data_IF_875576767514
#
_entry.id   IF_875576767514
#
_cell.length_a   1.000
_cell.length_b   1.000
_cell.length_c   1.000
_cell.angle_alpha   90.00
_cell.angle_beta   90.00
_cell.angle_gamma   90.00
#
_symmetry.space_group_name_H-M   'P 1'
#
loop_
_entity.id
_entity.type
_entity.pdbx_description
1 polymer ?
#
# COMPACT_ATOMS: atom_id res chain seq x y z
N UNK A 1 -3.14 13.24 -25.03
CA UNK A 1 -4.27 13.37 -25.70
C UNK A 1 -5.71 12.70 -25.35
N UNK A 2 -5.43 11.09 -24.57
CA UNK A 2 -6.26 10.86 -23.89
C UNK A 2 -6.71 11.78 -22.56
N UNK A 3 -5.16 11.42 -21.57
CA UNK A 3 -5.70 11.89 -20.14
C UNK A 3 -6.15 13.10 -20.30
N UNK A 4 -5.56 14.68 -21.27
CA UNK A 4 -5.84 15.56 -21.35
C UNK A 4 -7.65 15.79 -21.41
N UNK A 5 -8.38 14.55 -22.27
CA UNK A 5 -9.65 14.65 -22.43
C UNK A 5 -10.35 14.36 -21.10
N UNK A 6 -10.19 13.39 -20.35
CA UNK A 6 -10.49 12.74 -19.36
C UNK A 6 -10.62 13.84 -18.42
N UNK A 7 -9.19 14.68 -18.39
CA UNK A 7 -9.72 15.83 -17.24
C UNK A 7 -10.00 17.18 -17.79
N UNK A 8 -10.86 16.95 -18.92
CA UNK A 8 -11.13 18.03 -19.34
C UNK A 8 -13.16 18.05 -19.23
N UNK A 9 -13.32 16.57 -18.55
CA UNK A 9 -14.49 16.33 -18.42
C UNK A 9 -14.51 16.24 -16.88
N UNK A 10 -13.59 16.25 -16.01
CA UNK A 10 -13.66 16.25 -14.67
C UNK A 10 -14.18 17.88 -13.81
N UNK A 11 -14.68 17.41 -12.75
CA UNK A 11 -15.23 18.61 -12.05
C UNK A 11 -14.25 19.16 -10.72
N UNK A 12 -14.58 19.69 -10.02
CA UNK A 12 -13.90 20.36 -8.55
C UNK A 12 -14.55 19.32 -7.17
N UNK A 13 -13.84 19.16 -6.56
CA UNK A 13 -14.78 18.48 -5.37
C UNK A 13 -15.30 19.42 -4.74
N UNK A 14 -16.78 19.16 -4.61
CA UNK A 14 -18.10 20.48 -4.05
C UNK A 14 -17.22 20.31 -1.95
N UNK A 15 -17.92 21.25 -1.17
CA UNK A 15 -17.82 21.43 -0.78
C UNK A 15 -18.57 20.52 0.61
N UNK A 16 -19.64 20.24 0.32
CA UNK A 16 -20.48 19.30 1.00
C UNK A 16 -19.65 17.37 0.75
N UNK A 17 -18.49 17.54 -0.18
CA UNK A 17 -18.42 15.89 -0.49
C UNK A 17 -17.29 15.57 0.68
N UNK A 18 -17.43 14.03 0.59
CA UNK A 18 -17.37 13.73 2.45
C UNK A 18 -15.42 13.68 2.25
N UNK A 19 -14.83 13.79 3.24
CA UNK A 19 -13.24 14.57 3.56
C UNK A 19 -12.41 13.36 3.54
N UNK A 20 -11.49 12.85 2.80
CA UNK A 20 -10.62 12.00 2.25
C UNK A 20 -10.34 10.94 3.81
N UNK A 21 -11.46 9.59 3.65
CA UNK A 21 -11.04 9.25 4.63
C UNK A 21 -9.33 8.45 5.38
N UNK A 22 -7.89 8.60 4.24
CA UNK A 22 -7.02 8.08 4.80
C UNK A 22 -5.93 9.78 4.54
N UNK A 23 -6.57 10.17 5.25
CA UNK A 23 -5.23 11.15 5.25
C UNK A 23 -4.97 11.66 6.87
N UNK A 24 -4.29 12.63 7.02
CA UNK A 24 -3.98 13.49 8.29
C UNK A 24 -3.74 12.16 9.52
N UNK A 25 -4.24 12.13 10.92
CA UNK A 25 -3.93 11.53 12.01
C UNK A 25 -3.72 10.03 11.61
N UNK A 26 -5.41 9.68 11.14
CA UNK A 26 -5.41 8.54 10.46
C UNK A 26 -5.02 7.71 9.34
N UNK A 27 -4.09 8.95 8.47
CA UNK A 27 -2.78 8.13 7.84
C UNK A 27 -1.62 7.50 8.64
N UNK A 28 -1.33 8.47 9.61
CA UNK A 28 -0.36 8.79 10.42
C UNK A 28 -0.37 7.03 11.33
N UNK A 29 -1.53 6.86 11.78
CA UNK A 29 -1.52 5.64 12.56
C UNK A 29 -1.50 4.15 11.36
N UNK A 30 -2.29 4.19 10.49
CA UNK A 30 -2.35 3.19 9.27
C UNK A 30 -0.59 3.04 8.79
N UNK A 31 0.03 4.03 8.76
CA UNK A 31 1.60 4.06 8.26
C UNK A 31 2.36 3.90 9.23
N UNK A 32 1.95 3.93 10.87
CA UNK A 32 2.64 3.24 11.73
C UNK A 32 1.56 1.80 11.97
N UNK A 33 1.05 1.16 11.88
CA UNK A 33 0.56 0.17 12.20
C UNK A 33 0.85 -1.14 11.22
N UNK A 34 0.76 -0.58 10.00
CA UNK A 34 1.18 -1.53 8.97
C UNK A 34 2.54 -1.71 8.37
N UNK A 35 3.43 -0.64 9.16
CA UNK A 35 5.10 -0.87 8.71
C UNK A 35 6.14 -2.40 8.93
N UNK A 36 5.22 -2.95 9.93
CA UNK A 36 5.90 -4.21 10.48
C UNK A 36 5.87 -5.20 9.72
N UNK A 37 7.07 -5.85 9.56
CA UNK A 37 7.19 -6.95 8.81
C UNK A 37 6.58 -8.19 8.99
N UNK A 38 5.63 -8.49 10.66
CA UNK A 38 4.72 -9.88 10.94
C UNK A 38 3.63 -9.19 11.20
N UNK A 39 2.94 -10.23 10.76
CA UNK A 39 1.41 -9.63 11.65
C UNK A 39 1.05 -9.52 12.29
N UNK A 40 1.89 -9.86 13.90
CA UNK A 40 1.57 -9.92 15.32
C UNK A 40 1.90 -8.82 15.63
N UNK A 41 3.29 -8.16 15.16
CA UNK A 41 3.27 -6.90 15.41
C UNK A 41 2.25 -5.67 14.84
N UNK A 42 1.88 -6.17 13.78
CA UNK A 42 0.37 -4.79 13.58
C UNK A 42 -0.59 -5.27 14.62
N UNK A 43 -0.63 -6.30 14.89
CA UNK A 43 -1.94 -6.28 15.59
C UNK A 43 -1.35 -6.24 16.71
N UNK A 44 -0.29 -6.14 17.64
CA UNK A 44 0.24 -5.45 18.82
C UNK A 44 0.27 -4.41 18.80
N UNK A 45 0.50 -3.85 17.10
CA UNK A 45 0.55 -1.79 16.79
C UNK A 45 -1.00 -1.31 17.24
N UNK A 46 -1.93 -2.16 16.64
CA UNK A 46 -3.21 -1.84 16.45
C UNK A 46 -3.29 -1.53 18.51
N UNK A 47 -3.46 -3.00 18.92
CA UNK A 47 -3.79 -2.80 20.41
C UNK A 47 -3.28 -1.56 21.18
N UNK A 48 -1.80 -0.99 20.91
CA UNK A 48 -1.09 -0.41 21.95
C UNK A 48 -2.20 1.05 21.18
N UNK A 49 -2.60 0.98 20.11
CA UNK A 49 -3.05 2.17 19.47
C UNK A 49 -4.71 2.37 20.24
N UNK A 50 -5.17 1.25 20.53
CA UNK A 50 -6.79 1.37 21.33
C UNK A 50 -6.18 1.97 22.61
N UNK A 51 -5.07 1.15 22.93
CA UNK A 51 -5.35 1.36 24.83
C UNK A 51 -5.06 3.15 25.20
N UNK A 52 -3.81 3.57 24.31
CA UNK A 52 -3.31 4.70 24.53
C UNK A 52 -3.07 5.82 23.10
N UNK A 53 -3.66 5.82 22.41
CA UNK A 53 -3.70 6.75 21.38
C UNK A 53 -4.89 7.95 22.16
N UNK A 54 -4.13 9.14 21.97
CA UNK A 54 -5.09 10.26 22.27
C UNK A 54 -6.33 10.43 21.40
N UNK A 55 -6.70 10.80 19.86
CA UNK A 55 -7.76 10.91 19.60
C UNK A 55 -8.75 9.20 19.09
N UNK A 56 -9.74 9.55 19.73
CA UNK A 56 -10.67 8.75 19.86
C UNK A 56 -11.30 7.92 18.53
N UNK A 57 -11.29 8.95 17.55
CA UNK A 57 -11.35 7.96 16.62
C UNK A 57 -10.15 7.20 15.41
N UNK A 58 -9.33 6.94 16.42
CA UNK A 58 -8.16 6.61 15.72
C UNK A 58 -8.28 4.95 16.48
N UNK A 59 -8.81 5.59 18.14
CA UNK A 59 -8.66 3.97 18.89
C UNK A 59 -9.86 3.30 18.31
N UNK A 60 -11.45 4.19 17.65
CA UNK A 60 -12.58 2.92 16.85
C UNK A 60 -11.93 2.40 16.19
N UNK A 61 -10.92 3.24 15.23
CA UNK A 61 -11.08 3.03 13.61
C UNK A 61 -9.98 1.80 14.01
N UNK A 62 -8.63 1.37 15.13
CA UNK A 62 -8.25 0.22 15.09
C UNK A 62 -8.79 -0.24 15.62
N UNK A 63 -9.93 -0.58 16.37
CA UNK A 63 -10.70 -1.55 17.22
C UNK A 63 -11.43 -1.93 15.62
N UNK A 64 -12.35 -1.48 14.37
CA UNK A 64 -12.60 -1.86 13.35
C UNK A 64 -11.95 -3.12 12.69
N UNK A 65 -10.62 -2.38 12.71
CA UNK A 65 -9.44 -2.85 11.86
C UNK A 65 -8.94 -3.95 12.48
N UNK A 66 -8.51 -4.14 14.30
CA UNK A 66 -8.37 -5.16 14.62
C UNK A 66 -9.34 -6.45 14.50
N UNK A 67 -10.34 -6.42 14.62
CA UNK A 67 -11.75 -6.76 14.40
C UNK A 67 -11.49 -7.61 13.00
N UNK A 68 -11.76 -6.93 11.68
CA UNK A 68 -11.90 -7.27 10.80
C UNK A 68 -10.63 -8.24 10.72
N UNK A 69 -9.41 -7.83 10.98
CA UNK A 69 -8.41 -9.10 10.82
C UNK A 69 -8.46 -10.25 11.45
N UNK A 70 -8.76 -10.16 12.84
CA UNK A 70 -9.31 -11.37 13.80
C UNK A 70 -10.20 -12.47 12.87
N UNK A 71 -10.79 -11.42 12.35
CA UNK A 71 -12.01 -12.51 11.49
C UNK A 71 -11.28 -13.17 10.50
N UNK A 72 -10.26 -13.08 9.61
CA UNK A 72 -9.80 -13.44 8.38
C UNK A 72 -8.57 -14.86 8.91
N UNK A 73 -8.51 -15.85 8.02
CA UNK A 73 -7.33 -16.89 8.15
C UNK A 73 -6.40 -16.09 8.34
N UNK A 74 -5.51 -16.38 9.70
CA UNK A 74 -4.28 -16.45 10.05
C UNK A 74 -3.11 -16.64 9.18
N UNK A 75 -2.89 -17.83 8.47
CA UNK A 75 -2.53 -18.08 7.01
C UNK A 75 -2.17 -17.26 6.47
N UNK A 76 -3.56 -17.11 5.77
CA UNK A 76 -3.78 -16.03 4.73
C UNK A 76 -3.18 -14.69 5.07
N UNK A 77 -3.27 -13.79 6.19
CA UNK A 77 -2.64 -12.83 6.97
C UNK A 77 -1.40 -12.90 6.62
N UNK A 78 -0.77 -14.02 6.87
CA UNK A 78 0.75 -13.91 6.93
C UNK A 78 1.65 -14.23 5.56
N UNK A 79 0.39 -14.70 4.42
CA UNK A 79 1.28 -15.24 2.80
C UNK A 79 0.98 -13.90 2.51
N UNK A 80 -0.41 -13.31 2.58
CA UNK A 80 -0.76 -11.94 1.83
C UNK A 80 0.49 -10.76 2.62
N UNK A 81 1.10 -10.64 3.61
CA UNK A 81 1.64 -9.66 3.95
C UNK A 81 3.47 -10.17 3.60
N UNK A 82 3.55 -11.29 3.13
CA UNK A 82 5.06 -11.59 2.84
C UNK A 82 4.94 -11.59 1.49
N UNK A 83 3.62 -12.13 0.62
CA UNK A 83 3.61 -11.63 -0.73
C UNK A 83 3.62 -10.19 -1.09
N UNK A 84 3.22 -8.97 -0.42
CA UNK A 84 3.38 -7.56 -0.69
C UNK A 84 4.92 -7.07 -0.08
N UNK A 85 5.45 -8.01 0.55
CA UNK A 85 6.55 -7.25 1.01
C UNK A 85 7.75 -8.11 -0.32
N UNK A 86 7.89 -9.19 -0.33
CA UNK A 86 8.71 -10.17 -1.66
C UNK A 86 7.80 -9.08 -2.72
N UNK A 87 6.81 -8.61 -3.18
CA UNK A 87 6.37 -7.91 -4.31
C UNK A 87 6.92 -6.81 -4.91
N UNK A 88 7.45 -5.93 -3.65
CA UNK A 88 7.86 -4.44 -3.70
C UNK A 88 9.53 -4.67 -4.71
N UNK A 89 10.12 -6.16 -4.33
CA UNK A 89 11.59 -6.19 -5.08
C UNK A 89 11.65 -6.66 -6.11
N UNK A 90 10.57 -7.36 -7.11
CA UNK A 90 10.46 -8.07 -8.39
C UNK A 90 9.30 -7.21 -9.26
N UNK A 91 9.46 -7.58 -10.04
CA UNK A 91 9.14 -6.81 -11.62
C UNK A 91 7.24 -7.52 -11.88
N UNK A 92 7.27 -7.43 -12.54
CA UNK A 92 5.15 -7.53 -12.78
C UNK A 92 5.53 -8.98 -13.14
N UNK A 93 6.13 -9.25 -14.25
CA UNK A 93 5.98 -11.03 -14.66
C UNK A 93 6.26 -11.97 -13.25
N UNK A 94 7.24 -11.56 -12.58
CA UNK A 94 7.80 -12.28 -11.26
C UNK A 94 6.95 -12.30 -10.15
N UNK A 95 6.09 -11.02 -9.87
CA UNK A 95 5.04 -10.87 -9.22
C UNK A 95 3.28 -12.05 -9.43
N UNK A 96 3.27 -11.70 -11.04
CA UNK A 96 2.23 -12.75 -11.66
C UNK A 96 2.85 -14.10 -11.26
N UNK A 97 3.67 -14.48 -11.19
CA UNK A 97 3.64 -15.92 -10.93
C UNK A 97 3.89 -15.97 -9.86
N UNK A 98 4.42 -15.16 -8.98
CA UNK A 98 4.04 -15.26 -7.46
C UNK A 98 3.05 -15.78 -7.15
N UNK A 99 1.86 -15.20 -7.54
CA UNK A 99 0.64 -15.06 -7.00
C UNK A 99 -0.13 -16.45 -7.71
N UNK A 100 0.45 -16.85 -8.96
CA UNK A 100 -0.04 -17.95 -9.36
C UNK A 100 0.37 -19.04 -9.02
N UNK A 101 1.55 -18.80 -8.35
CA UNK A 101 1.67 -20.47 -7.46
C UNK A 101 1.21 -20.23 -6.01
N UNK A 102 0.72 -19.35 -5.44
CA UNK A 102 0.53 -18.86 -4.02
C UNK A 102 -1.05 -19.56 -4.71
N UNK A 103 -1.95 -18.89 -5.73
CA UNK A 103 -2.96 -19.80 -5.43
C UNK A 103 -2.94 -21.04 -6.31
N UNK A 104 -2.05 -21.65 -6.82
CA UNK A 104 -1.98 -22.63 -7.07
C UNK A 104 -1.88 -23.81 -5.44
N UNK A 105 -1.04 -23.41 -4.65
CA UNK A 105 -0.78 -23.60 -3.28
C UNK A 105 -2.07 -23.48 -2.74
N UNK A 106 -2.63 -22.83 -2.73
CA UNK A 106 -4.50 -23.18 -1.82
C UNK A 106 -5.10 -23.90 -2.73
N UNK A 107 -4.96 -24.40 -3.93
CA UNK A 107 -5.93 -24.98 -4.53
C UNK A 107 -6.01 -26.56 -5.04
N UNK A 108 -4.46 -26.75 -4.80
CA UNK A 108 -4.17 -28.19 -5.38
C UNK A 108 -4.54 -29.25 -4.14
N UNK A 109 -5.12 -29.96 -4.62
CA UNK A 109 -5.50 -31.13 -3.81
C UNK A 109 -4.66 -31.66 -2.46
N UNK A 110 -3.18 -31.75 -2.93
CA UNK A 110 -2.37 -31.81 -1.58
C UNK A 110 -1.78 -30.42 -1.00
N UNK A 111 -3.10 -29.15 -1.05
CA UNK A 111 -2.86 -28.27 -1.33
C UNK A 111 -2.44 -27.50 0.19
N UNK A 112 -1.39 -26.12 0.55
CA UNK A 112 -0.76 -26.05 1.60
C UNK A 112 -1.68 -25.31 2.79
N UNK A 113 -2.65 -25.35 2.66
CA UNK A 113 -3.42 -24.91 3.75
C UNK A 113 -5.58 -25.46 3.42
N UNK A 114 -6.13 -25.90 4.13
CA UNK A 114 -7.22 -25.80 3.80
C UNK A 114 -8.16 -24.98 3.61
N UNK A 115 -7.78 -23.99 3.94
CA UNK A 115 -8.62 -22.15 4.29
C UNK A 115 -8.97 -21.85 3.26
N UNK A 116 -9.08 -22.13 1.76
CA UNK A 116 -9.60 -21.49 0.73
C UNK A 116 -10.71 -22.74 0.84
N UNK A 117 -10.90 -23.46 0.59
CA UNK A 117 -11.66 -24.51 0.58
C UNK A 117 -12.98 -23.98 2.11
N UNK A 118 -12.42 -23.94 3.31
CA UNK A 118 -13.26 -23.36 4.66
C UNK A 118 -13.45 -22.19 4.16
N UNK A 119 -13.00 -21.42 3.59
CA UNK A 119 -13.59 -19.97 3.51
C UNK A 119 -14.84 -19.62 1.99
N UNK A 120 -14.42 -20.49 1.42
CA UNK A 120 -15.45 -20.34 0.10
C UNK A 120 -16.56 -21.29 0.57
N UNK A 121 -16.62 -22.43 0.98
CA UNK A 121 -17.91 -22.67 1.49
C UNK A 121 -18.06 -22.28 2.86
N UNK A 122 -17.84 -21.29 3.57
CA UNK A 122 -18.32 -20.72 4.47
C UNK A 122 -19.38 -19.79 4.00
N UNK A 123 -18.56 -18.70 3.34
CA UNK A 123 -19.38 -17.54 2.59
C UNK A 123 -20.59 -17.88 1.29
N UNK A 124 -20.34 -18.90 0.63
CA UNK A 124 -20.74 -18.58 -0.52
C UNK A 124 -21.76 -19.74 -0.48
N UNK A 125 -21.70 -21.02 0.21
CA UNK A 125 -22.20 -22.77 0.56
C UNK A 125 -23.39 -22.19 1.46
N UNK A 126 -22.59 -22.00 2.53
CA UNK A 126 -23.37 -22.18 4.17
C UNK A 126 -23.80 -21.02 4.29
N UNK A 127 -23.40 -19.71 3.64
CA UNK A 127 -23.66 -18.16 4.32
C UNK A 127 -23.90 -17.94 5.98
N UNK A 128 -22.20 -18.35 5.97
CA UNK A 128 -22.21 -17.56 7.54
C UNK A 128 -22.07 -16.53 7.73
N UNK A 129 -22.22 -16.20 8.91
CA UNK A 129 -22.07 -14.30 9.39
C UNK A 129 -20.70 -13.91 9.95
N UNK A 130 -20.70 -15.79 10.95
CA UNK A 130 -19.85 -15.76 12.28
C UNK A 130 -17.66 -16.33 11.17
N UNK A 131 -17.16 -16.15 12.40
CA UNK A 131 -15.39 -16.34 11.97
C UNK A 131 -15.56 -17.85 11.42
N UNK A 132 -15.18 -18.01 9.86
CA UNK A 132 -15.14 -19.89 9.98
C UNK A 132 -14.35 -20.33 10.33
N UNK A 133 -14.50 -21.55 10.82
CA UNK A 133 -13.10 -22.68 11.33
C UNK A 133 -11.93 -22.66 11.00
N UNK A 134 -11.13 -21.79 10.56
CA UNK A 134 -10.06 -21.46 9.79
C UNK A 134 -8.61 -22.62 10.89
N UNK A 135 -7.68 -23.08 9.80
CA UNK A 135 -7.17 -24.29 10.26
C UNK A 135 -5.73 -23.71 9.88
N UNK A 136 -4.48 -22.95 10.69
CA UNK A 136 -4.38 -23.15 11.87
C UNK A 136 -5.37 -22.31 12.59
N UNK A 137 -6.12 -22.22 13.58
CA UNK A 137 -7.30 -21.32 14.01
C UNK A 137 -6.26 -20.08 14.77
N UNK A 138 -5.27 -19.46 15.29
CA UNK A 138 -4.96 -18.71 15.54
C UNK A 138 -3.07 -18.66 14.98
N UNK A 139 -2.57 -17.54 15.23
CA UNK A 139 -1.27 -16.74 14.43
C UNK A 139 -0.15 -17.50 15.21
N UNK A 140 -0.50 -17.32 16.17
CA UNK A 140 0.61 -18.24 16.85
C UNK A 140 1.07 -19.58 16.79
N UNK A 141 0.04 -20.34 16.02
CA UNK A 141 0.06 -21.59 15.24
C UNK A 141 0.72 -21.71 14.01
N UNK A 142 0.33 -20.69 12.98
CA UNK A 142 1.20 -20.80 12.22
C UNK A 142 2.58 -19.89 11.80
N UNK A 143 3.77 -20.91 11.36
CA UNK A 143 4.79 -20.31 11.62
C UNK A 143 5.75 -19.57 10.11
N UNK A 144 5.54 -18.81 10.30
CA UNK A 144 6.63 -17.81 8.99
C UNK A 144 7.67 -18.67 7.91
N UNK A 145 8.40 -19.37 8.89
CA UNK A 145 9.00 -20.36 7.97
C UNK A 145 8.67 -21.38 7.05
N UNK A 146 7.04 -22.21 7.89
CA UNK A 146 5.75 -22.56 6.97
C UNK A 146 5.21 -22.28 6.00
N UNK A 147 5.26 -21.02 5.92
CA UNK A 147 4.59 -19.52 4.80
C UNK A 147 5.61 -19.87 4.34
N UNK A 148 6.90 -19.67 4.19
CA UNK A 148 7.94 -19.46 3.18
C UNK A 148 8.56 -20.27 2.27
N UNK A 149 7.91 -21.55 3.32
CA UNK A 149 8.47 -22.99 2.45
C UNK A 149 6.89 -23.32 1.43
N UNK A 150 6.15 -23.62 1.72
CA UNK A 150 4.64 -23.93 1.78
C UNK A 150 4.16 -23.10 0.86
N UNK A 151 4.46 -22.14 0.53
CA UNK A 151 3.36 -21.01 -0.42
C UNK A 151 4.84 -20.63 -1.55
N UNK A 152 6.28 -20.39 -1.42
CA UNK A 152 6.61 -19.65 -1.78
C UNK A 152 8.45 -20.35 -2.35
N UNK A 153 8.63 -21.67 -2.09
CA UNK A 153 8.91 -22.60 -2.43
C UNK A 153 8.59 -24.09 -2.58
N UNK A 154 7.70 -24.49 -2.09
CA UNK A 154 7.49 -26.05 -2.75
C UNK A 154 6.56 -26.23 -4.31
N UNK A 155 5.60 -24.96 -4.29
CA UNK A 155 4.91 -24.81 -5.37
C UNK A 155 5.63 -23.76 -6.46
N UNK A 156 6.46 -24.35 -7.53
CA UNK A 156 6.88 -23.34 -8.66
C UNK A 156 7.05 -24.01 -9.63
N UNK A 157 6.82 -23.59 -11.14
CA UNK A 157 6.88 -23.95 -12.43
C UNK A 157 8.70 -25.31 -12.34
N UNK A 158 9.34 -25.24 -12.00
CA UNK A 158 10.83 -25.70 -12.07
C UNK A 158 10.51 -26.65 -11.09
N UNK A 159 9.83 -26.78 -10.06
CA UNK A 159 9.34 -28.39 -9.22
C UNK A 159 8.08 -29.00 -9.96
N UNK A 160 7.83 -28.20 -11.36
CA UNK A 160 5.96 -29.24 -11.44
C UNK A 160 5.57 -28.62 -10.89
N UNK A 161 5.01 -28.45 -9.66
CA UNK A 161 4.15 -28.33 -9.06
C UNK A 161 3.18 -26.59 -9.22
N UNK A 162 3.58 -25.92 -9.93
CA UNK A 162 2.71 -24.92 -10.39
C UNK A 162 2.64 -24.26 -11.77
N UNK A 163 1.56 -24.25 -12.82
CA UNK A 163 2.10 -24.11 -14.27
C UNK A 163 3.22 -22.78 -14.24
N UNK A 164 4.02 -22.44 -15.25
CA UNK A 164 4.71 -21.34 -15.97
C UNK A 164 3.73 -20.68 -16.55
N UNK A 165 3.29 -18.94 -16.25
CA UNK A 165 3.01 -18.08 -17.23
C UNK A 165 4.13 -17.64 -18.30
N UNK A 166 3.18 -17.90 -19.79
CA UNK A 166 3.62 -17.71 -20.71
C UNK A 166 3.15 -16.03 -20.88
N UNK A 167 3.94 -14.98 -21.29
CA UNK A 167 3.82 -13.85 -21.22
C UNK A 167 3.89 -13.49 -22.98
N UNK A 168 3.16 -12.76 -23.40
CA UNK A 168 3.11 -12.47 -25.07
C UNK A 168 4.45 -11.53 -25.12
N UNK A 169 4.97 -11.71 -25.87
CA UNK A 169 6.23 -10.80 -26.38
C UNK A 169 6.29 -9.49 -26.36
N UNK A 170 5.01 -9.05 -27.08
CA UNK A 170 4.42 -7.18 -26.56
C UNK A 170 4.67 -7.00 -25.28
N UNK A 171 4.06 -7.81 -24.22
CA UNK A 171 4.67 -7.64 -22.59
C UNK A 171 5.97 -7.88 -22.05
N UNK A 172 7.55 -7.99 -22.68
CA UNK A 172 8.31 -8.59 -22.35
C UNK A 172 8.72 -7.06 -21.99
N UNK A 173 9.31 -7.22 -20.69
CA UNK A 173 9.83 -5.62 -20.16
C UNK A 173 10.95 -4.99 -20.73
N UNK A 174 11.43 -6.38 -20.95
CA UNK A 174 12.93 -5.60 -21.86
C UNK A 174 12.96 -5.43 -23.69
N UNK A 175 11.67 -5.56 -24.13
CA UNK A 175 11.43 -5.21 -25.31
C UNK A 175 10.35 -3.78 -25.56
N UNK A 176 9.35 -3.96 -24.37
CA UNK A 176 8.09 -2.69 -24.36
C UNK A 176 8.78 -1.80 -23.72
N UNK A 177 8.29 -0.33 -23.84
CA UNK A 177 8.24 0.79 -23.75
C UNK A 177 7.28 0.53 -22.09
N UNK A 178 7.84 1.12 -20.90
CA UNK A 178 7.80 1.71 -19.55
C UNK A 178 7.00 2.25 -19.32
N UNK A 179 5.72 2.36 -19.69
CA UNK A 179 4.49 2.99 -19.45
C UNK A 179 4.44 2.74 -17.72
N UNK A 180 4.30 4.28 -17.39
CA UNK A 180 4.13 4.10 -15.65
C UNK A 180 2.48 4.43 -15.83
N UNK A 181 1.37 3.78 -15.17
CA UNK A 181 0.34 4.40 -14.93
C UNK A 181 0.25 5.42 -14.23
N UNK A 182 1.33 5.60 -12.91
CA UNK A 182 1.18 6.49 -12.32
C UNK A 182 1.33 8.09 -12.39
N UNK A 183 1.77 7.97 -13.86
CA UNK A 183 2.34 9.66 -13.93
C UNK A 183 0.80 10.53 -14.62
N UNK A 184 -0.12 9.68 -14.72
CA UNK A 184 -1.64 10.63 -14.96
C UNK A 184 -2.07 10.30 -13.37
N UNK A 185 -1.61 9.65 -12.83
CA UNK A 185 -2.20 9.98 -11.41
C UNK A 185 -2.10 11.11 -10.87
N UNK A 186 -2.58 11.43 -9.64
CA UNK A 186 -2.39 12.20 -8.86
C UNK A 186 -0.47 12.05 -7.71
N UNK A 187 0.15 13.04 -7.77
CA UNK A 187 1.83 12.56 -7.50
C UNK A 187 1.99 12.09 -6.21
N UNK A 188 2.68 10.82 -6.09
CA UNK A 188 2.97 10.03 -5.35
C UNK A 188 3.70 10.97 -3.53
N UNK A 189 3.18 10.53 -2.61
CA UNK A 189 4.33 10.91 -1.48
C UNK A 189 5.48 11.07 -1.56
N UNK A 190 6.59 9.83 -2.45
CA UNK A 190 7.47 9.63 -2.81
C UNK A 190 7.97 10.69 -3.72
N UNK A 191 7.36 11.13 -4.69
CA UNK A 191 7.46 11.91 -6.11
C UNK A 191 7.62 13.46 -4.98
N UNK A 192 6.66 13.96 -4.47
CA UNK A 192 6.57 14.80 -3.57
C UNK A 192 7.88 14.99 -2.39
N UNK A 193 8.61 14.32 -2.01
CA UNK A 193 9.44 13.76 -1.17
C UNK A 193 10.83 14.29 -1.86
N UNK A 194 11.02 13.32 -3.46
CA UNK A 194 11.95 13.69 -4.16
C UNK A 194 12.02 15.27 -4.15
N UNK A 195 11.09 15.69 -4.46
CA UNK A 195 10.64 17.20 -4.94
C UNK A 195 11.40 18.09 -3.92
N UNK A 196 11.41 18.14 -2.40
CA UNK A 196 11.65 18.38 -1.35
C UNK A 196 13.09 18.64 -0.64
N UNK A 197 13.34 16.93 -0.83
CA UNK A 197 14.84 16.48 -0.55
C UNK A 197 15.75 17.07 -2.31
N UNK A 198 15.36 17.59 -2.79
CA UNK A 198 16.11 17.82 -4.59
C UNK A 198 16.25 16.50 -5.04
N UNK A 199 16.18 15.39 -4.73
CA UNK A 199 16.63 13.78 -5.13
C UNK A 199 15.85 13.62 -6.79
N UNK A 200 14.82 14.89 -6.98
CA UNK A 200 13.80 14.56 -8.23
C UNK A 200 14.72 14.96 -9.25
N UNK A 201 14.79 14.27 -10.78
CA UNK A 201 15.31 14.89 -11.75
C UNK A 201 14.49 16.81 -12.29
N UNK A 202 13.43 17.27 -12.12
CA UNK A 202 13.34 18.44 -12.05
C UNK A 202 12.95 19.50 -10.55
N UNK A 203 13.91 18.87 -9.74
CA UNK A 203 14.59 19.69 -8.62
C UNK A 203 15.37 20.55 -8.55
N UNK A 204 15.50 21.66 -8.46
CA UNK A 204 16.77 23.16 -8.40
C UNK A 204 17.38 22.45 -7.80
N UNK A 205 18.85 23.63 -7.72
CA UNK A 205 19.64 24.00 -6.82
C UNK A 205 19.67 24.02 -5.16
N UNK A 206 18.15 25.20 -4.73
CA UNK A 206 17.91 25.28 -3.65
C UNK A 206 16.83 25.02 -3.06
N UNK A 207 16.51 24.77 -1.60
CA UNK A 207 15.48 24.16 -1.37
C UNK A 207 14.07 25.01 -1.89
N UNK A 208 13.16 24.36 -1.64
CA UNK A 208 11.82 24.58 -2.06
C UNK A 208 10.25 25.31 -0.78
N UNK A 209 10.07 26.30 -1.70
CA UNK A 209 8.79 26.77 -1.25
C UNK A 209 7.56 26.07 -1.28
N UNK A 210 6.24 26.18 -0.37
CA UNK A 210 5.34 25.12 -0.59
C UNK A 210 4.76 25.79 -2.23
N UNK A 211 4.77 26.96 -2.66
CA UNK A 211 4.03 27.51 -3.91
C UNK A 211 5.02 27.12 -5.01
N UNK A 212 6.24 27.00 -4.79
CA UNK A 212 6.89 26.94 -5.93
C UNK A 212 6.58 25.18 -6.15
N UNK A 213 6.48 23.97 -4.85
CA UNK A 213 6.30 22.82 -5.00
C UNK A 213 4.89 22.60 -5.86
N UNK A 214 3.90 23.35 -5.16
CA UNK A 214 2.35 22.70 -6.23
C UNK A 214 2.99 23.75 -7.41
N UNK A 215 3.10 24.98 -8.06
CA UNK A 215 3.37 25.07 -9.25
C UNK A 215 4.18 24.05 -9.81
N UNK A 216 5.28 23.10 -9.20
CA UNK A 216 6.23 22.43 -10.55
C UNK A 216 5.61 21.29 -10.02
N UNK A 217 4.37 20.80 -9.88
CA UNK A 217 3.65 19.15 -10.08
C UNK A 217 2.38 20.05 -10.45
N UNK A 218 1.90 21.03 -10.25
CA UNK A 218 0.61 21.49 -11.36
C UNK A 218 1.50 21.58 -12.81
N UNK A 219 2.26 21.99 -13.20
CA UNK A 219 3.17 21.49 -14.47
C UNK A 219 3.28 21.12 -14.91
N UNK A 220 4.06 19.47 -14.14
CA UNK A 220 4.07 18.25 -14.19
C UNK A 220 3.20 17.55 -14.15
N UNK A 221 1.84 17.95 -14.49
CA UNK A 221 0.51 16.99 -14.35
C UNK A 221 -0.32 17.89 -14.84
N UNK A 222 0.19 19.31 -15.68
CA UNK A 222 -1.20 19.69 -16.42
C UNK A 222 -2.02 20.15 -15.69
N UNK A 223 -2.14 20.49 -14.36
CA UNK A 223 -3.31 21.15 -14.16
C UNK A 223 -4.20 20.05 -13.38
N UNK A 224 -4.02 19.30 -13.41
CA UNK A 224 -4.89 17.86 -12.70
C UNK A 224 -5.53 18.61 -11.50
N UNK A 225 -6.67 18.29 -11.31
CA UNK A 225 -7.63 18.39 -10.02
C UNK A 225 -7.01 17.48 -9.26
N UNK A 226 -6.80 17.62 -7.80
CA UNK A 226 -6.53 17.71 -6.34
C UNK A 226 -5.11 17.42 -6.19
N UNK A 227 -4.17 18.37 -6.80
CA UNK A 227 -2.99 18.42 -6.79
C UNK A 227 -2.62 19.00 -5.39
N UNK A 228 -3.64 20.24 -5.33
CA UNK A 228 -3.36 21.16 -3.77
C UNK A 228 -3.66 20.05 -2.99
N UNK A 229 -5.19 19.51 -2.73
CA UNK A 229 -5.58 19.27 -1.75
C UNK A 229 -4.32 18.06 -1.31
N UNK A 230 -3.40 17.24 -2.06
CA UNK A 230 -2.96 16.01 -1.69
C UNK A 230 -1.36 16.94 -1.40
N UNK A 231 -0.70 18.06 -2.28
CA UNK A 231 0.48 18.67 -1.55
C UNK A 231 0.12 18.71 -0.29
N UNK A 232 -0.95 19.89 0.01
CA UNK A 232 -1.38 20.44 1.47
C UNK A 232 -1.40 19.28 2.45
N UNK A 233 -1.74 17.88 1.80
CA UNK A 233 -2.09 16.78 2.92
C UNK A 233 -0.42 16.29 3.54
N UNK A 234 -0.07 15.83 2.64
CA UNK A 234 1.40 15.42 2.18
C UNK A 234 2.78 16.48 2.87
N UNK A 235 2.78 17.94 2.98
CA UNK A 235 3.40 18.33 3.49
C UNK A 235 3.09 19.01 5.13
N UNK A 236 1.64 18.90 5.30
CA UNK A 236 1.45 19.10 6.64
C UNK A 236 1.96 17.70 7.41
N UNK A 237 1.58 16.72 7.12
CA UNK A 237 2.30 15.38 7.52
C UNK A 237 3.56 15.13 7.70
N UNK A 238 4.29 15.41 6.52
CA UNK A 238 5.47 15.14 6.88
C UNK A 238 6.68 15.97 6.55
N UNK A 239 5.96 17.34 6.57
CA UNK A 239 7.32 18.04 5.81
C UNK A 239 7.55 19.20 7.45
N UNK A 240 8.17 20.41 7.50
CA UNK A 240 8.33 21.02 8.65
C UNK A 240 8.57 22.13 7.31
N UNK A 241 8.72 23.36 8.05
CA UNK A 241 8.75 24.58 7.25
C UNK A 241 10.00 25.44 8.46
N UNK A 242 11.10 25.64 7.47
CA UNK A 242 12.70 26.18 8.19
C UNK A 242 12.26 27.91 7.74
N UNK A 243 12.09 28.89 8.14
CA UNK A 243 12.15 30.25 8.14
C UNK A 243 13.59 30.81 7.87
N UNK A 244 13.45 32.13 6.41
CA UNK A 244 14.91 31.99 6.41
C UNK A 244 14.61 33.65 7.14
N UNK A 245 15.23 34.36 7.96
CA UNK A 245 15.52 34.99 9.10
C UNK A 245 15.83 36.42 8.37
N UNK A 246 16.28 36.43 6.71
CA UNK A 246 16.27 38.13 6.05
C UNK A 246 15.46 37.95 5.34
N UNK A 247 14.60 37.27 4.60
CA UNK A 247 13.55 37.31 4.00
C UNK A 247 11.87 36.89 3.74
N UNK A 248 12.02 36.45 5.14
CA UNK A 248 11.13 35.66 5.87
C UNK A 248 10.23 34.34 5.27
N UNK A 249 10.71 33.89 4.12
CA UNK A 249 10.05 32.85 3.30
C UNK A 249 10.21 31.21 3.78
N UNK A 250 9.59 30.83 3.89
CA UNK A 250 9.48 29.75 4.13
C UNK A 250 9.77 28.28 3.71
N UNK A 251 10.77 27.96 3.71
CA UNK A 251 11.44 26.64 3.06
C UNK A 251 10.26 25.19 3.62
N UNK A 252 10.46 24.19 2.70
CA UNK A 252 10.18 22.89 3.01
C UNK A 252 11.48 22.11 3.37
N UNK A 253 11.28 21.35 4.51
CA UNK A 253 12.30 20.18 4.88
C UNK A 253 11.57 18.75 5.29
N UNK A 254 11.50 17.68 4.64
CA UNK A 254 11.03 16.30 5.02
C UNK A 254 11.76 15.97 6.44
N UNK A 255 10.26 15.54 6.96
CA UNK A 255 10.50 15.11 8.56
C UNK A 255 11.77 14.15 8.25
N UNK A 256 12.91 13.95 8.97
CA UNK A 256 13.49 12.54 9.27
C UNK A 256 12.70 11.58 9.57
N UNK A 257 12.37 10.73 8.50
CA UNK A 257 11.11 9.43 8.85
C UNK A 257 12.09 8.59 10.33
N UNK A 258 11.69 8.57 11.17
CA UNK A 258 12.08 7.57 12.18
C UNK A 258 12.02 6.15 11.10
N UNK A 259 13.27 5.47 11.33
CA UNK A 259 13.37 4.02 10.13
C UNK A 259 12.48 3.03 10.98
N UNK A 260 11.66 2.86 10.39
CA UNK A 260 10.74 1.67 10.96
C UNK A 260 10.84 0.50 9.52
#
# INVERSE_FOLDING_TARGET
MIDRTIEECSEARNADDPAPSLAGPQRVAVDTAFAHNQVEKILESLKGMIESHENSAIRTWAQVTLDALELRSPTSLKVALAAIRKGKTINLQEALQMELNIATAYCASSGASPDFHTGVTAVLVDKIIERPAWYPATLGEVSDSEISKKFFSDYTPTSGTSPALAFPEALDPAKGTRFSPVLFALPTEQEIRQLVDGSHASSGATAITLQELLNKLNLLRQGKMGIREKVLEVVERCCVQDEEKETGEKYLRWKSSAAH
#
